data_IF_093287337102
#
_entry.id   IF_093287337102
#
_cell.length_a   1.000
_cell.length_b   1.000
_cell.length_c   1.000
_cell.angle_alpha   90.00
_cell.angle_beta   90.00
_cell.angle_gamma   90.00
#
_symmetry.space_group_name_H-M   'P 1'
#
loop_
_entity.id
_entity.type
_entity.pdbx_description
1 polymer ?
#
# COMPACT_ATOMS: atom_id res chain seq x y z
N UNK A 1 -31.99 26.55 17.79
CA UNK A 1 -31.76 24.89 17.43
C UNK A 1 -31.29 24.52 16.31
N UNK A 2 -29.49 24.61 16.14
CA UNK A 2 -29.02 24.77 14.92
C UNK A 2 -28.31 22.84 14.65
N UNK A 3 -29.18 22.63 13.76
CA UNK A 3 -29.35 21.17 13.50
C UNK A 3 -27.60 21.00 12.54
N UNK A 4 -27.13 20.36 13.63
CA UNK A 4 -25.56 19.98 12.91
C UNK A 4 -25.61 18.34 11.81
N UNK A 5 -25.86 19.34 10.66
CA UNK A 5 -25.71 18.14 9.42
C UNK A 5 -24.49 17.50 9.58
N UNK A 6 -24.89 16.32 10.36
CA UNK A 6 -23.64 15.27 10.43
C UNK A 6 -23.40 14.80 9.41
N UNK A 7 -22.31 15.23 8.34
CA UNK A 7 -21.63 14.78 7.13
C UNK A 7 -21.55 13.13 7.54
N UNK A 8 -21.91 12.37 6.32
CA UNK A 8 -22.07 11.05 6.51
C UNK A 8 -20.00 10.83 6.89
N UNK A 9 -19.58 10.61 7.77
CA UNK A 9 -18.62 9.73 7.48
C UNK A 9 -18.26 8.64 6.93
N UNK A 10 -17.56 8.73 5.70
CA UNK A 10 -16.95 8.10 4.59
C UNK A 10 -16.50 6.56 5.61
N UNK A 11 -16.73 5.14 5.35
CA UNK A 11 -16.77 4.51 5.93
C UNK A 11 -15.25 4.04 6.23
N UNK A 12 -14.60 3.78 7.25
CA UNK A 12 -12.94 3.30 7.45
C UNK A 12 -12.89 2.45 6.36
N UNK A 13 -11.67 2.71 5.40
CA UNK A 13 -11.38 1.94 4.12
C UNK A 13 -10.06 1.70 4.18
N UNK A 14 -9.43 0.45 3.37
CA UNK A 14 -8.17 0.21 3.22
C UNK A 14 -7.64 0.36 1.96
N UNK A 15 -6.93 0.98 1.87
CA UNK A 15 -6.38 1.71 0.64
C UNK A 15 -4.78 0.61 0.86
N UNK A 16 -4.94 -1.01 0.42
CA UNK A 16 -3.50 -1.51 0.04
C UNK A 16 -3.13 -1.24 -1.64
N UNK A 17 -1.84 -0.53 -1.17
CA UNK A 17 -0.53 -0.02 -2.01
C UNK A 17 0.26 -1.03 -2.43
N UNK A 18 0.00 -1.94 -3.22
CA UNK A 18 0.94 -3.33 -4.05
C UNK A 18 1.95 -2.35 -5.15
N UNK A 19 3.30 -3.13 -5.30
CA UNK A 19 3.95 -3.38 -6.65
C UNK A 19 5.20 -3.47 -6.38
N UNK A 20 6.07 -3.65 -7.45
CA UNK A 20 7.20 -4.73 -6.83
C UNK A 20 8.10 -3.14 -6.06
N UNK A 21 9.64 -3.66 -5.84
CA UNK A 21 10.45 -2.77 -4.61
C UNK A 21 10.82 -2.01 -5.89
N UNK A 22 11.05 -0.30 -5.36
CA UNK A 22 11.20 0.59 -6.58
C UNK A 22 10.43 1.41 -7.31
N UNK A 23 8.99 0.70 -7.29
CA UNK A 23 7.84 0.91 -7.87
C UNK A 23 7.39 2.52 -7.00
N UNK A 24 7.49 2.82 -6.12
CA UNK A 24 7.34 4.26 -5.78
C UNK A 24 6.17 4.27 -4.76
N UNK A 25 5.50 2.85 -4.58
CA UNK A 25 4.40 3.38 -3.20
C UNK A 25 4.67 3.64 -1.55
N UNK A 26 5.63 4.14 -1.13
CA UNK A 26 5.51 4.31 0.07
C UNK A 26 5.49 5.95 -0.07
N UNK A 27 5.87 6.66 -1.45
CA UNK A 27 5.72 7.91 -1.94
C UNK A 27 4.70 8.37 -2.56
N UNK A 28 3.97 7.31 -2.96
CA UNK A 28 2.42 7.69 -3.31
C UNK A 28 1.53 7.38 -2.44
N UNK A 29 1.46 6.43 -1.36
CA UNK A 29 1.06 6.24 -0.03
C UNK A 29 1.03 7.38 0.95
N UNK A 30 2.33 7.62 1.13
CA UNK A 30 2.21 9.49 1.79
C UNK A 30 1.18 10.47 1.28
N UNK A 31 1.59 10.56 -0.09
CA UNK A 31 0.42 11.73 -0.69
C UNK A 31 -0.57 11.13 -0.87
N UNK A 32 -1.28 10.07 -0.67
CA UNK A 32 -2.37 9.36 -0.58
C UNK A 32 -3.07 9.89 0.80
N UNK A 33 -2.17 9.70 1.72
CA UNK A 33 -2.47 9.78 2.96
C UNK A 33 -3.09 11.11 3.62
N UNK A 34 -1.72 11.78 2.81
CA UNK A 34 -1.79 13.45 3.58
C UNK A 34 -3.18 14.00 2.61
N UNK A 35 -3.57 13.70 1.53
CA UNK A 35 -4.81 13.96 0.68
C UNK A 35 -5.91 13.73 1.19
N UNK A 36 -6.21 12.42 1.87
CA UNK A 36 -7.51 11.91 2.73
C UNK A 36 -7.18 12.76 4.21
N UNK A 37 -6.17 12.77 4.74
CA UNK A 37 -6.43 13.70 6.05
C UNK A 37 -6.56 15.37 5.68
N UNK A 38 -6.01 15.70 4.61
CA UNK A 38 -6.46 17.26 4.28
C UNK A 38 -8.89 17.14 3.92
N UNK A 39 -8.75 16.13 3.63
CA UNK A 39 -10.40 16.08 3.28
C UNK A 39 -11.07 15.80 5.08
N UNK A 40 -9.98 15.76 6.19
CA UNK A 40 -11.14 16.01 7.32
C UNK A 40 -10.68 14.21 7.42
N UNK A 41 -10.50 13.01 7.04
CA UNK A 41 -10.50 11.63 7.45
C UNK A 41 -9.32 10.99 8.55
N UNK A 42 -9.69 10.20 9.47
CA UNK A 42 -8.61 9.54 10.25
C UNK A 42 -7.88 8.60 9.54
N UNK A 43 -6.44 9.25 9.47
CA UNK A 43 -5.91 8.28 8.28
C UNK A 43 -4.30 7.64 9.40
N UNK A 44 -4.59 6.36 9.00
CA UNK A 44 -2.87 5.45 9.39
C UNK A 44 -2.40 5.04 8.43
N UNK A 45 -1.02 5.62 8.26
CA UNK A 45 -0.03 5.12 7.43
C UNK A 45 0.88 4.20 7.52
N UNK A 46 0.91 2.91 7.02
CA UNK A 46 1.18 1.53 7.19
C UNK A 46 2.57 1.90 5.77
N UNK A 47 3.71 1.41 6.21
CA UNK A 47 4.60 1.07 5.42
C UNK A 47 5.43 -0.18 5.55
N UNK A 48 5.62 -1.17 4.62
CA UNK A 48 6.15 -2.20 5.35
C UNK A 48 6.68 -2.41 5.43
N UNK A 49 8.20 -1.81 4.99
CA UNK A 49 9.94 -1.51 5.69
C UNK A 49 9.51 -1.08 7.60
N UNK A 50 8.94 0.18 7.46
CA UNK A 50 8.87 0.22 8.94
C UNK A 50 7.81 -1.10 10.14
N UNK A 51 6.90 -1.39 9.57
CA UNK A 51 6.38 -2.59 9.85
C UNK A 51 7.49 -3.69 10.27
N UNK A 52 8.02 -3.92 9.09
CA UNK A 52 8.90 -5.09 9.34
C UNK A 52 9.95 -5.11 10.61
N UNK A 53 10.41 -3.61 10.84
CA UNK A 53 11.49 -2.81 11.81
C UNK A 53 10.56 -2.72 13.05
N UNK A 54 9.00 -2.76 13.18
CA UNK A 54 8.51 -2.95 14.32
C UNK A 54 8.22 -3.73 14.74
N UNK A 55 7.93 -4.97 14.10
CA UNK A 55 8.03 -6.51 14.53
C UNK A 55 9.51 -6.89 15.25
N UNK A 56 10.67 -6.50 14.77
CA UNK A 56 11.72 -7.16 15.30
C UNK A 56 12.52 -7.38 13.93
N UNK A 57 12.44 -7.42 13.13
CA UNK A 57 13.57 -7.35 11.86
C UNK A 57 13.79 -8.91 11.91
N UNK A 58 13.60 -9.91 12.55
CA UNK A 58 13.77 -11.10 12.69
C UNK A 58 12.83 -12.40 12.00
N UNK A 59 12.77 -12.00 11.28
CA UNK A 59 11.29 -12.59 10.43
C UNK A 59 12.53 -12.97 8.86
N UNK A 60 12.73 -14.15 8.41
CA UNK A 60 12.82 -14.73 6.78
C UNK A 60 12.76 -13.84 5.77
N UNK A 61 13.08 -13.66 5.03
CA UNK A 61 13.24 -13.55 3.79
C UNK A 61 12.47 -14.38 2.36
N UNK A 62 12.39 -15.68 3.14
CA UNK A 62 11.87 -16.34 2.00
C UNK A 62 10.21 -16.25 1.88
N UNK A 63 9.81 -17.17 0.91
CA UNK A 63 8.44 -17.06 0.75
C UNK A 63 7.35 -17.09 1.84
N UNK A 64 7.70 -17.78 2.87
CA UNK A 64 6.69 -18.58 3.84
C UNK A 64 6.60 -17.35 4.67
N UNK A 65 7.93 -16.70 4.88
CA UNK A 65 8.28 -15.58 6.17
C UNK A 65 7.42 -14.56 5.85
N UNK A 66 7.98 -13.97 4.41
CA UNK A 66 7.35 -12.98 3.47
C UNK A 66 5.63 -13.30 3.55
N UNK A 67 5.11 -14.26 3.52
CA UNK A 67 3.64 -14.46 3.48
C UNK A 67 2.74 -14.47 4.77
N UNK A 68 3.58 -15.20 5.93
CA UNK A 68 3.25 -14.82 7.12
C UNK A 68 2.92 -13.31 7.43
N UNK A 69 4.25 -12.27 7.01
CA UNK A 69 4.21 -10.73 7.32
C UNK A 69 3.41 -10.47 6.64
N UNK A 70 3.12 -10.81 5.48
CA UNK A 70 1.97 -9.90 4.58
C UNK A 70 0.01 -9.87 5.72
N UNK A 71 0.38 -11.22 5.58
CA UNK A 71 -0.69 -12.03 6.49
C UNK A 71 -1.34 -11.47 7.94
N UNK A 72 0.37 -10.51 8.82
CA UNK A 72 0.60 -9.79 9.76
C UNK A 72 -0.50 -8.23 9.19
N UNK A 73 0.27 -7.87 8.47
CA UNK A 73 0.29 -6.49 7.77
C UNK A 73 -1.20 -6.05 7.39
N UNK A 74 -1.95 -7.29 6.43
CA UNK A 74 -3.42 -7.25 6.46
C UNK A 74 -4.45 -7.37 7.68
N UNK A 75 -4.63 -8.22 8.70
CA UNK A 75 -4.97 -8.54 9.89
C UNK A 75 -5.24 -7.49 10.53
N UNK A 76 -3.67 -6.34 10.88
CA UNK A 76 -3.31 -5.41 11.60
C UNK A 76 -4.54 -4.20 10.77
N UNK A 77 -4.29 -3.86 9.57
CA UNK A 77 -5.30 -3.24 8.28
C UNK A 77 -6.56 -3.15 8.76
N UNK A 78 -7.06 -4.60 8.69
CA UNK A 78 -8.49 -4.94 9.62
C UNK A 78 -8.41 -4.30 10.65
N UNK A 79 -7.86 -4.66 11.39
CA UNK A 79 -8.09 -4.35 12.77
C UNK A 79 -8.01 -2.54 12.88
N UNK A 80 -7.49 -2.21 12.83
CA UNK A 80 -7.53 -0.32 12.46
C UNK A 80 -9.00 0.60 11.31
N UNK A 81 -9.37 -0.72 10.75
CA UNK A 81 -10.31 0.30 9.64
C UNK A 81 -11.47 -0.70 11.00
N UNK A 82 -11.87 -1.39 11.62
CA UNK A 82 -12.40 -2.13 12.78
C UNK A 82 -12.68 -0.75 13.37
N UNK A 83 -11.52 0.08 13.99
CA UNK A 83 -11.65 1.01 15.09
C UNK A 83 -12.17 2.45 14.23
N UNK A 84 -12.37 2.19 13.30
CA UNK A 84 -12.99 3.66 12.70
C UNK A 84 -11.84 4.81 11.51
N UNK A 85 -10.73 3.70 11.69
CA UNK A 85 -9.83 4.35 10.87
C UNK A 85 -9.24 4.71 9.04
N UNK A 86 -9.24 5.24 8.14
CA UNK A 86 -8.85 4.71 7.03
C UNK A 86 -7.39 4.66 7.15
N UNK A 87 -6.77 3.74 6.63
CA UNK A 87 -5.53 3.28 6.32
C UNK A 87 -5.11 2.67 5.05
N UNK A 88 -4.19 3.56 4.92
CA UNK A 88 -3.19 3.33 3.99
C UNK A 88 -2.05 2.61 3.89
N UNK A 89 -2.13 1.46 3.42
CA UNK A 89 -0.78 0.15 3.68
C UNK A 89 0.21 0.04 2.52
N UNK A 90 1.12 0.72 2.43
CA UNK A 90 2.14 0.43 1.11
C UNK A 90 3.18 -0.97 1.40
N UNK A 91 3.66 -1.82 0.60
CA UNK A 91 4.10 -2.97 0.62
C UNK A 91 4.27 -3.62 -0.54
N UNK A 92 5.02 -4.33 -0.79
CA UNK A 92 5.27 -5.50 -1.68
C UNK A 92 4.62 -6.04 -1.63
N UNK A 93 4.13 -7.05 -0.68
CA UNK A 93 3.18 -8.30 -0.44
C UNK A 93 1.88 -8.34 -1.38
N UNK A 94 3.11 -9.45 -2.55
CA UNK A 94 2.11 -9.67 -3.25
C UNK A 94 1.60 -11.26 -3.48
N UNK A 95 0.77 -11.60 -2.99
CA UNK A 95 0.44 -12.84 -2.54
C UNK A 95 -1.19 -12.40 -2.73
N UNK A 96 -1.14 -13.75 -3.52
CA UNK A 96 -2.80 -13.11 -4.02
C UNK A 96 -4.20 -13.68 -3.29
N UNK A 97 -3.63 -14.31 -1.97
CA UNK A 97 -4.20 -15.13 -0.78
C UNK A 97 -4.33 -14.43 0.22
N UNK A 98 -3.06 -13.25 0.43
CA UNK A 98 -3.60 -11.87 0.56
C UNK A 98 -4.81 -11.13 0.71
N UNK A 99 -4.59 -10.94 -0.55
CA UNK A 99 -5.67 -9.83 -1.88
C UNK A 99 -7.10 -10.39 -1.24
N UNK A 100 -7.04 -11.49 -1.39
CA UNK A 100 -8.27 -12.28 -1.17
C UNK A 100 -8.89 -12.07 0.01
N UNK A 101 -8.18 -12.47 0.79
CA UNK A 101 -8.44 -12.60 2.17
C UNK A 101 -8.59 -11.02 2.68
N UNK A 102 -8.47 -9.81 2.33
CA UNK A 102 -8.30 -8.71 2.01
C UNK A 102 -10.08 -8.16 1.72
N UNK A 103 -10.22 -8.67 0.11
CA UNK A 103 -11.52 -8.43 -0.23
C UNK A 103 -12.62 -9.23 0.78
N UNK A 104 -12.09 -10.56 0.96
CA UNK A 104 -13.17 -10.63 1.67
C UNK A 104 -13.48 -10.39 3.34
N UNK A 105 -12.81 -10.06 3.73
CA UNK A 105 -12.82 -9.47 5.31
C UNK A 105 -12.61 -8.30 5.60
N UNK A 106 -12.71 -6.89 4.57
CA UNK A 106 -12.08 -5.47 5.20
C UNK A 106 -13.30 -5.24 3.85
N UNK A 107 -14.28 -4.34 4.56
CA UNK A 107 -15.43 -3.77 4.03
C UNK A 107 -14.42 -2.26 3.50
N UNK A 108 -14.81 -1.58 2.67
CA UNK A 108 -14.54 -0.61 1.89
C UNK A 108 -12.26 -0.78 1.28
N UNK A 109 -12.01 -2.25 1.55
CA UNK A 109 -11.19 -2.72 0.46
C UNK A 109 -10.73 -2.05 -1.13
N UNK A 110 -9.73 -1.24 -0.92
CA UNK A 110 -9.12 -1.19 -2.96
C UNK A 110 -7.71 -1.26 -2.79
N UNK A 111 -7.17 -2.42 -3.92
CA UNK A 111 -6.31 -2.47 -3.76
C UNK A 111 -5.86 -1.69 -5.20
N UNK A 112 -4.67 -1.29 -4.85
CA UNK A 112 -3.94 0.38 -5.77
C UNK A 112 -2.73 -0.85 -6.38
N UNK A 113 -2.41 -1.11 -7.67
CA UNK A 113 -1.05 -1.70 -8.29
C UNK A 113 -0.31 -0.47 -8.67
N UNK A 114 1.03 -0.34 -7.99
CA UNK A 114 1.74 0.92 -8.69
C UNK A 114 2.89 0.25 -9.59
N UNK A 115 3.01 0.31 -11.00
CA UNK A 115 3.62 -0.19 -11.98
C UNK A 115 4.99 0.72 -12.35
N UNK A 116 5.83 0.13 -12.44
CA UNK A 116 6.86 1.12 -13.17
C UNK A 116 7.76 0.47 -14.43
N UNK A 117 8.52 0.88 -15.46
CA UNK A 117 9.05 0.65 -16.50
C UNK A 117 10.25 -0.39 -15.72
N UNK A 118 10.56 -1.27 -16.66
CA UNK A 118 12.03 -1.84 -15.58
C UNK A 118 13.25 -1.32 -15.68
N UNK A 119 13.58 -0.68 -16.44
CA UNK A 119 14.86 -0.01 -16.46
C UNK A 119 14.34 1.30 -15.26
N UNK A 120 13.62 2.13 -14.92
CA UNK A 120 13.10 2.66 -13.56
C UNK A 120 13.63 1.80 -12.57
N UNK A 121 12.25 0.62 -12.37
CA UNK A 121 12.86 -0.12 -11.13
C UNK A 121 14.56 -0.44 -10.78
N UNK A 122 15.14 -0.71 -11.79
CA UNK A 122 16.58 -1.25 -11.99
C UNK A 122 17.23 0.27 -11.31
N UNK A 123 17.08 0.91 -11.76
CA UNK A 123 17.68 2.40 -11.14
C UNK A 123 17.38 2.64 -9.76
N UNK A 124 15.90 2.64 -9.63
CA UNK A 124 15.30 3.28 -8.29
C UNK A 124 16.43 1.81 -7.31
N UNK A 125 16.35 0.73 -7.55
CA UNK A 125 17.00 -0.37 -6.61
C UNK A 125 18.59 -0.05 -6.46
N UNK A 126 18.81 0.19 -7.25
CA UNK A 126 20.56 0.72 -7.04
C UNK A 126 20.40 1.68 -6.92
N UNK A 127 19.92 2.84 -6.57
CA UNK A 127 20.15 4.03 -5.21
C UNK A 127 19.78 3.51 -4.12
N UNK A 128 18.44 2.57 -4.14
CA UNK A 128 17.87 2.26 -3.03
C UNK A 128 18.84 1.12 -1.99
N UNK A 129 19.68 0.26 -3.08
CA UNK A 129 20.75 -0.80 -2.91
C UNK A 129 21.91 -0.04 -1.98
N UNK A 130 22.53 1.26 -2.57
CA UNK A 130 23.56 1.87 -1.83
C UNK A 130 23.46 2.88 -0.46
N UNK A 131 21.94 2.43 -0.13
CA UNK A 131 22.08 3.16 1.47
C UNK A 131 21.29 1.87 2.55
N UNK A 132 21.24 0.53 1.78
CA UNK A 132 21.16 -0.66 2.85
C UNK A 132 22.61 -1.74 2.78
N UNK A 133 22.36 -2.21 3.68
CA UNK A 133 23.57 -3.27 4.49
C UNK A 133 23.68 -4.54 2.83
N UNK A 134 24.16 -5.16 2.74
CA UNK A 134 24.13 -5.98 2.03
C UNK A 134 23.68 -7.52 2.40
N UNK A 135 23.11 -7.37 3.92
CA UNK A 135 22.60 -8.59 4.43
C UNK A 135 21.03 -8.83 4.11
N UNK A 136 20.62 -7.28 3.84
CA UNK A 136 19.03 -7.61 3.84
C UNK A 136 19.08 -7.80 2.38
N UNK A 137 19.81 -8.37 1.55
CA UNK A 137 19.44 -8.49 0.25
C UNK A 137 19.48 -10.08 -0.45
N UNK A 138 18.60 -10.92 0.36
CA UNK A 138 17.77 -11.95 -0.24
C UNK A 138 16.24 -12.23 -0.29
N UNK A 139 16.43 -12.13 -1.68
CA UNK A 139 15.84 -12.97 -2.33
C UNK A 139 16.10 -12.90 -3.88
N UNK A 140 16.91 -14.24 -4.54
CA UNK A 140 17.25 -13.77 -6.21
C UNK A 140 16.40 -14.15 -6.89
N UNK A 141 15.08 -14.38 -6.43
CA UNK A 141 13.85 -15.18 -7.18
C UNK A 141 12.97 -14.77 -6.63
N UNK A 142 12.51 -13.99 -5.31
CA UNK A 142 10.89 -13.95 -5.36
C UNK A 142 9.95 -14.27 -6.52
N UNK A 143 8.80 -15.41 -5.86
CA UNK A 143 7.65 -15.30 -6.25
C UNK A 143 7.06 -14.36 -6.24
N UNK A 144 6.78 -13.30 -6.85
CA UNK A 144 5.68 -12.30 -7.37
C UNK A 144 4.22 -12.60 -7.45
N UNK A 145 3.50 -12.65 -7.12
CA UNK A 145 1.63 -12.79 -7.76
C UNK A 145 1.31 -11.52 -8.24
N UNK A 146 1.32 -11.21 -9.26
CA UNK A 146 1.22 -9.65 -9.25
C UNK A 146 -0.51 -9.43 -9.38
N UNK A 147 -1.29 -8.29 -8.97
CA UNK A 147 -2.80 -8.31 -9.08
C UNK A 147 -3.36 -8.71 -10.80
N UNK A 148 -4.16 -9.64 -10.38
CA UNK A 148 -5.02 -9.40 -12.11
C UNK A 148 -5.77 -8.64 -12.21
N UNK A 149 -6.99 -8.50 -10.87
CA UNK A 149 -7.65 -7.18 -11.07
C UNK A 149 -7.98 -6.21 -9.95
N UNK A 150 -7.10 -5.34 -9.83
CA UNK A 150 -7.04 -4.56 -8.52
C UNK A 150 -7.69 -3.31 -9.09
N UNK A 151 -8.18 -2.60 -7.99
CA UNK A 151 -9.53 -1.22 -8.30
C UNK A 151 -8.59 -0.24 -8.92
N UNK A 152 -7.62 -0.06 -8.65
CA UNK A 152 -6.60 0.87 -9.77
C UNK A 152 -5.24 0.34 -10.08
N UNK A 153 -4.85 1.15 -11.55
CA UNK A 153 -3.17 0.60 -11.79
C UNK A 153 -2.33 2.59 -11.80
N UNK A 154 -1.52 2.62 -11.35
CA UNK A 154 -0.86 3.87 -11.45
C UNK A 154 0.50 3.47 -12.34
N UNK A 155 0.37 4.09 -13.27
CA UNK A 155 2.01 4.20 -14.16
C UNK A 155 3.05 5.09 -13.45
N UNK A 156 3.63 4.50 -12.49
CA UNK A 156 5.12 5.53 -12.22
C UNK A 156 6.52 5.66 -12.83
N UNK A 157 6.26 5.91 -14.40
CA UNK A 157 7.26 5.69 -14.90
C UNK A 157 8.42 7.00 -15.01
N UNK A 158 7.99 7.72 -13.72
CA UNK A 158 8.56 9.04 -13.26
C UNK A 158 8.86 10.59 -14.14
N UNK A 159 7.65 10.47 -14.94
CA UNK A 159 7.09 11.42 -16.06
C UNK A 159 6.44 12.32 -15.29
N UNK A 160 5.30 11.78 -14.16
CA UNK A 160 4.65 12.30 -13.20
C UNK A 160 4.85 12.64 -11.79
N UNK A 161 4.31 14.02 -10.99
CA UNK A 161 4.80 14.05 -9.87
C UNK A 161 4.06 13.52 -9.19
N UNK A 162 4.06 12.96 -8.06
CA UNK A 162 3.24 11.85 -7.23
C UNK A 162 2.06 12.59 -7.29
N UNK A 163 1.45 13.95 -6.69
CA UNK A 163 0.32 14.18 -6.52
C UNK A 163 -0.41 14.14 -7.34
N UNK A 164 -0.03 14.55 -8.88
CA UNK A 164 -1.13 13.68 -10.20
C UNK A 164 -1.41 12.61 -10.14
N UNK A 165 -0.57 11.82 -10.13
CA UNK A 165 -1.09 10.12 -10.08
C UNK A 165 -1.92 9.93 -8.73
N UNK A 166 -2.04 10.61 -7.11
CA UNK A 166 -2.94 10.41 -6.26
C UNK A 166 -4.17 11.06 -7.05
N UNK A 167 -4.30 12.24 -7.85
CA UNK A 167 -5.71 12.87 -7.99
C UNK A 167 -5.72 12.09 -9.21
N UNK A 168 -5.67 11.25 -9.73
CA UNK A 168 -6.13 10.30 -10.98
C UNK A 168 -6.27 9.14 -10.15
N UNK A 169 -5.67 8.88 -9.17
CA UNK A 169 -6.49 8.06 -8.23
C UNK A 169 -7.59 7.92 -7.56
N UNK A 170 -7.45 9.28 -6.88
CA UNK A 170 -9.25 9.93 -5.99
C UNK A 170 -10.05 9.75 -6.77
N UNK A 171 -9.94 10.42 -8.55
CA UNK A 171 -10.86 10.27 -9.54
C UNK A 171 -11.62 9.01 -9.75
N UNK A 172 -10.55 7.80 -9.73
CA UNK A 172 -11.25 5.92 -9.96
C UNK A 172 -11.48 6.37 -8.81
N UNK A 173 -11.15 6.03 -7.64
CA UNK A 173 -11.89 5.61 -6.49
C UNK A 173 -13.50 6.04 -6.49
N UNK A 174 -13.43 7.07 -6.38
CA UNK A 174 -15.18 8.31 -6.46
C UNK A 174 -15.38 7.74 -7.48
N UNK A 175 -15.71 7.15 -8.84
CA UNK A 175 -16.11 6.76 -9.49
C UNK A 175 -16.73 4.89 -9.41
N UNK A 176 -16.11 4.34 -8.31
CA UNK A 176 -16.29 2.74 -8.11
C UNK A 176 -16.85 2.90 -6.91
N UNK A 177 -17.51 4.30 -6.43
CA UNK A 177 -18.28 4.25 -4.81
C UNK A 177 -19.83 4.42 -5.42
#
# INVERSE_FOLDING_TARGET
MEKRQTSSISGAALYWVTGLPGAGKTTLARELAQRLRQRGESVVLLDGDALRTVLGGKHGYDYAARFELAMIYVRLCRLLCEQGHTVVCATVSMFEEVRQWARSNIAGYSEIFVRAPEGVLRERRALYRSSISPELMVDSNPRYELPVAPHAILDNDGSRPPAALVDELLNLIQRLS
#
